data_IF_617613437790
#
_entry.id   IF_617613437790
#
_cell.length_a   1.000
_cell.length_b   1.000
_cell.length_c   1.000
_cell.angle_alpha   90.00
_cell.angle_beta   90.00
_cell.angle_gamma   90.00
#
_symmetry.space_group_name_H-M   'P 1'
#
loop_
_entity.id
_entity.type
_entity.pdbx_description
1 polymer ?
#
# COMPACT_ATOMS: atom_id res chain seq x y z
N UNK A 1 -72.39 -29.11 -16.98
CA UNK A 1 -71.07 -28.88 -18.07
C UNK A 1 -70.98 -27.71 -18.81
N UNK A 2 -70.39 -26.52 -18.21
CA UNK A 2 -68.86 -26.18 -18.82
C UNK A 2 -68.52 -24.92 -17.96
N UNK A 3 -66.78 -24.97 -17.35
CA UNK A 3 -66.02 -24.49 -17.29
C UNK A 3 -66.63 -23.12 -16.20
N UNK A 4 -66.00 -23.23 -15.13
CA UNK A 4 -66.07 -21.99 -14.52
C UNK A 4 -64.32 -22.16 -13.38
N UNK A 5 -63.27 -22.47 -14.38
CA UNK A 5 -62.22 -22.36 -13.13
C UNK A 5 -61.36 -21.70 -14.08
N UNK A 6 -60.96 -20.87 -14.95
CA UNK A 6 -59.91 -20.93 -15.80
C UNK A 6 -59.20 -19.19 -15.02
N UNK A 7 -59.77 -18.94 -14.15
CA UNK A 7 -58.99 -17.52 -13.70
C UNK A 7 -57.65 -17.64 -12.40
N UNK A 8 -57.94 -18.52 -11.68
CA UNK A 8 -57.28 -18.83 -10.40
C UNK A 8 -55.91 -19.51 -10.72
N UNK A 9 -55.97 -20.53 -11.90
CA UNK A 9 -54.23 -21.37 -12.76
C UNK A 9 -53.62 -19.89 -12.86
N UNK A 10 -53.86 -19.14 -13.44
CA UNK A 10 -52.54 -18.41 -14.28
C UNK A 10 -52.09 -17.47 -12.93
N UNK A 11 -52.65 -17.04 -12.17
CA UNK A 11 -51.84 -16.38 -11.61
C UNK A 11 -51.23 -17.37 -10.43
N UNK A 12 -51.67 -18.53 -9.70
CA UNK A 12 -50.21 -19.18 -8.64
C UNK A 12 -49.44 -19.33 -9.87
N UNK A 13 -49.43 -19.57 -11.44
CA UNK A 13 -48.10 -20.02 -12.49
C UNK A 13 -47.14 -19.11 -12.13
N UNK A 14 -47.63 -17.68 -13.10
CA UNK A 14 -46.82 -16.41 -12.37
C UNK A 14 -46.09 -15.75 -11.18
N UNK A 15 -46.52 -16.50 -10.21
CA UNK A 15 -46.36 -15.96 -8.91
C UNK A 15 -45.38 -16.87 -8.05
N UNK A 16 -45.29 -18.31 -8.73
CA UNK A 16 -44.16 -19.94 -8.19
C UNK A 16 -42.97 -19.49 -9.50
N UNK A 17 -43.16 -18.48 -10.46
CA UNK A 17 -41.77 -18.26 -11.59
C UNK A 17 -40.95 -16.78 -10.87
N UNK A 18 -42.15 -15.69 -10.12
CA UNK A 18 -41.32 -14.94 -9.76
C UNK A 18 -40.27 -15.19 -8.30
N UNK A 19 -41.12 -15.97 -7.81
CA UNK A 19 -40.14 -16.10 -6.68
C UNK A 19 -38.64 -16.73 -6.39
N UNK A 20 -38.11 -17.28 -7.80
CA UNK A 20 -36.64 -18.18 -7.77
C UNK A 20 -36.08 -16.74 -8.60
N UNK A 21 -36.87 -15.82 -9.36
CA UNK A 21 -36.33 -14.97 -9.83
C UNK A 21 -36.06 -13.40 -8.66
N UNK A 22 -36.72 -13.45 -7.92
CA UNK A 22 -36.30 -12.80 -6.52
C UNK A 22 -35.56 -13.60 -5.86
N UNK A 23 -35.32 -14.49 -5.46
CA UNK A 23 -34.39 -14.61 -4.84
C UNK A 23 -33.04 -15.00 -5.17
N UNK A 24 -33.09 -15.18 -6.43
CA UNK A 24 -31.75 -15.13 -7.38
C UNK A 24 -31.31 -13.24 -7.40
N UNK A 25 -32.04 -12.21 -7.31
CA UNK A 25 -31.85 -10.82 -7.25
C UNK A 25 -31.43 -10.93 -5.92
N UNK A 26 -31.73 -11.62 -4.84
CA UNK A 26 -31.28 -11.06 -3.36
C UNK A 26 -29.64 -11.58 -3.38
N UNK A 27 -29.22 -13.00 -3.74
CA UNK A 27 -28.14 -13.57 -3.63
C UNK A 27 -26.94 -12.43 -4.56
N UNK A 28 -26.88 -11.71 -5.43
CA UNK A 28 -26.45 -10.73 -6.26
C UNK A 28 -26.09 -9.74 -5.56
N UNK A 29 -26.83 -8.89 -4.49
CA UNK A 29 -26.39 -8.11 -3.34
C UNK A 29 -25.63 -8.69 -2.15
N UNK A 30 -24.42 -9.31 -2.44
CA UNK A 30 -23.24 -10.10 -1.59
C UNK A 30 -23.29 -8.29 -1.58
N UNK A 31 -23.31 -7.84 -0.23
CA UNK A 31 -22.09 -6.51 -0.05
C UNK A 31 -20.56 -6.70 -0.35
N UNK A 32 -20.15 -6.09 -1.63
CA UNK A 32 -18.95 -6.15 -1.54
C UNK A 32 -18.23 -5.52 -0.26
N UNK A 33 -17.30 -6.77 0.58
CA UNK A 33 -17.03 -6.52 1.14
C UNK A 33 -15.69 -5.17 0.84
N UNK A 34 -16.24 -4.18 1.53
CA UNK A 34 -15.20 -2.66 1.44
C UNK A 34 -13.63 -3.37 1.99
N UNK A 35 -12.65 -4.27 1.20
CA UNK A 35 -11.69 -4.66 1.73
C UNK A 35 -10.66 -4.07 2.27
N UNK A 36 -11.35 -4.81 3.54
CA UNK A 36 -9.74 -4.64 4.83
C UNK A 36 -8.61 -4.32 3.73
N UNK A 37 -8.22 -5.32 3.06
CA UNK A 37 -6.88 -4.94 2.46
C UNK A 37 -6.95 -3.78 1.61
N UNK A 38 -7.39 -2.50 1.63
CA UNK A 38 -7.68 -1.24 1.26
C UNK A 38 -7.33 0.14 1.89
N UNK A 39 -7.62 -0.36 3.32
CA UNK A 39 -6.90 0.76 4.33
C UNK A 39 -6.27 1.29 3.68
N UNK A 40 -6.45 2.88 4.19
CA UNK A 40 -5.48 4.02 3.88
C UNK A 40 -4.66 4.59 5.39
N UNK A 41 -3.14 4.38 5.19
CA UNK A 41 -2.16 4.75 6.31
C UNK A 41 -1.40 6.09 6.15
N UNK A 42 -0.58 6.02 4.94
CA UNK A 42 -0.34 7.39 5.00
C UNK A 42 -0.29 7.60 3.47
N UNK A 43 0.38 8.70 3.47
CA UNK A 43 0.67 9.56 1.68
C UNK A 43 1.85 10.64 2.20
N UNK A 44 2.62 10.70 0.99
CA UNK A 44 3.75 11.47 1.00
C UNK A 44 3.82 12.08 -0.52
N UNK A 45 4.11 13.63 -0.46
CA UNK A 45 4.33 14.04 -2.24
C UNK A 45 5.66 15.08 -2.16
N UNK A 46 6.40 15.08 -3.05
CA UNK A 46 6.77 16.42 -3.48
C UNK A 46 6.07 18.14 -3.68
N UNK A 47 6.19 18.56 -3.10
CA UNK A 47 5.72 19.92 -3.67
C UNK A 47 5.36 20.54 -5.27
N UNK A 48 6.86 19.62 -5.74
CA UNK A 48 6.98 20.29 -7.03
C UNK A 48 6.23 19.32 -7.89
N UNK A 49 5.18 19.99 -8.78
CA UNK A 49 4.31 19.60 -9.72
C UNK A 49 4.86 19.11 -10.96
N UNK A 50 4.15 18.44 -11.74
CA UNK A 50 4.41 18.18 -13.04
C UNK A 50 3.00 18.59 -13.94
N UNK A 51 3.12 19.24 -14.78
CA UNK A 51 1.80 19.58 -16.06
C UNK A 51 1.53 18.53 -16.99
N UNK A 52 -0.18 18.01 -15.98
CA UNK A 52 -0.64 16.87 -16.65
C UNK A 52 -0.75 16.83 -18.59
N UNK A 53 -0.68 16.29 -18.85
CA UNK A 53 -0.37 16.05 -20.67
C UNK A 53 1.03 16.26 -20.81
N UNK A 54 2.28 16.71 -19.82
CA UNK A 54 3.03 16.46 -20.49
C UNK A 54 4.02 15.18 -20.81
N UNK A 55 5.14 15.02 -21.79
CA UNK A 55 6.10 14.22 -21.72
C UNK A 55 6.28 13.19 -19.99
N UNK A 56 6.02 14.11 -19.13
CA UNK A 56 6.53 13.59 -17.45
C UNK A 56 5.35 12.84 -17.20
N UNK A 57 3.87 13.16 -17.43
CA UNK A 57 3.02 12.78 -17.06
C UNK A 57 2.65 11.22 -18.26
N UNK A 58 2.88 11.55 -19.29
CA UNK A 58 3.10 10.09 -20.01
C UNK A 58 3.91 8.82 -19.39
N UNK A 59 4.87 9.32 -18.90
CA UNK A 59 6.49 8.32 -17.78
C UNK A 59 5.61 7.90 -17.23
N UNK A 60 5.07 8.68 -15.84
CA UNK A 60 3.85 8.36 -14.98
C UNK A 60 2.56 7.01 -14.88
N UNK A 61 2.18 7.33 -16.35
CA UNK A 61 1.23 6.66 -16.79
C UNK A 61 1.56 5.70 -17.08
N UNK A 62 2.56 5.52 -18.02
CA UNK A 62 3.24 4.05 -18.47
C UNK A 62 3.55 3.31 -17.10
N UNK A 63 4.71 4.19 -16.35
CA UNK A 63 5.32 3.19 -15.33
C UNK A 63 4.12 2.50 -14.03
N UNK A 64 2.81 3.06 -13.97
CA UNK A 64 1.51 3.21 -13.38
C UNK A 64 1.26 1.50 -13.95
N UNK A 65 0.81 1.34 -15.13
CA UNK A 65 0.46 0.43 -16.36
C UNK A 65 1.79 -0.77 -16.11
N UNK A 66 2.89 -0.18 -15.92
CA UNK A 66 3.87 -1.81 -15.61
C UNK A 66 4.04 -2.27 -14.35
N UNK A 67 3.80 -1.08 -13.05
CA UNK A 67 3.51 -1.91 -11.37
C UNK A 67 2.03 -2.47 -11.64
N UNK A 68 1.10 -2.16 -12.51
CA UNK A 68 -0.11 -2.52 -12.23
C UNK A 68 0.13 -4.34 -13.05
N UNK A 69 0.81 -4.37 -13.93
CA UNK A 69 0.75 -5.44 -14.28
C UNK A 69 1.70 -6.77 -14.03
N UNK A 70 2.96 -6.15 -13.45
CA UNK A 70 3.64 -6.78 -13.00
C UNK A 70 3.43 -7.31 -11.37
N UNK A 71 2.37 -6.69 -10.46
CA UNK A 71 1.74 -7.33 -9.14
C UNK A 71 0.96 -8.27 -9.43
N UNK A 72 0.23 -9.07 -10.77
CA UNK A 72 -0.15 -10.21 -10.74
C UNK A 72 0.75 -11.41 -10.63
N UNK A 73 2.53 -10.71 -10.94
CA UNK A 73 3.44 -12.48 -10.72
C UNK A 73 4.22 -11.94 -9.84
N UNK A 74 4.29 -10.92 -9.25
CA UNK A 74 5.43 -10.83 -8.12
C UNK A 74 4.44 -10.19 -6.56
N UNK A 75 4.67 -10.09 -5.70
CA UNK A 75 4.99 -9.14 -4.60
C UNK A 75 5.37 -7.69 -4.34
N UNK A 76 6.29 -7.97 -5.21
CA UNK A 76 7.54 -6.70 -5.43
C UNK A 76 8.29 -6.63 -6.53
N UNK A 77 8.04 -5.44 -7.56
CA UNK A 77 9.08 -4.99 -8.63
C UNK A 77 9.24 -3.75 -8.07
N UNK A 78 9.99 -2.84 -9.34
CA UNK A 78 10.19 -1.65 -9.66
C UNK A 78 10.77 -1.92 -11.06
N UNK A 79 10.43 -0.46 -11.58
CA UNK A 79 10.18 0.26 -12.97
C UNK A 79 10.85 1.16 -12.92
N UNK A 80 12.18 1.78 -14.54
CA UNK A 80 11.87 2.98 -14.87
C UNK A 80 11.48 3.03 -16.15
N UNK A 81 10.52 4.00 -16.19
CA UNK A 81 9.92 5.04 -17.29
C UNK A 81 10.31 5.88 -18.17
N UNK A 82 10.68 5.63 -19.21
CA UNK A 82 10.76 6.38 -20.10
C UNK A 82 10.34 6.72 -21.61
N UNK A 83 9.16 6.71 -21.33
CA UNK A 83 8.16 6.57 -22.71
C UNK A 83 7.91 7.60 -23.22
N UNK A 84 8.50 8.96 -22.90
CA UNK A 84 8.32 10.15 -23.76
C UNK A 84 9.89 10.33 -23.47
N UNK A 85 10.06 11.43 -24.59
CA UNK A 85 11.35 12.08 -24.77
C UNK A 85 11.02 13.30 -25.40
N UNK A 86 11.63 14.86 -25.02
CA UNK A 86 12.75 14.61 -24.19
C UNK A 86 12.22 15.45 -22.96
N UNK A 87 12.42 14.03 -21.89
CA UNK A 87 11.90 14.26 -20.24
C UNK A 87 12.93 13.28 -19.30
N UNK A 88 12.73 13.87 -18.47
CA UNK A 88 13.62 12.90 -17.11
C UNK A 88 12.84 11.66 -16.94
N UNK A 89 14.27 10.92 -17.00
CA UNK A 89 13.34 9.38 -16.60
C UNK A 89 12.24 8.83 -15.19
N UNK A 90 11.46 8.53 -15.25
CA UNK A 90 10.73 8.08 -13.61
C UNK A 90 10.77 6.45 -12.98
N UNK A 91 11.11 6.47 -12.05
CA UNK A 91 11.06 5.49 -11.35
C UNK A 91 9.93 5.31 -10.22
N UNK A 92 9.86 3.85 -10.20
CA UNK A 92 9.24 3.49 -9.48
C UNK A 92 8.79 1.46 -8.82
N UNK A 93 8.22 1.77 -7.74
CA UNK A 93 8.29 0.46 -7.06
C UNK A 93 6.98 0.47 -6.72
N UNK A 94 6.24 -1.05 -6.07
CA UNK A 94 5.16 -1.26 -5.33
C UNK A 94 5.78 -2.48 -4.60
N UNK A 95 5.21 -2.67 -3.06
CA UNK A 95 5.63 -3.55 -2.28
C UNK A 95 4.24 -4.40 -1.47
N UNK A 96 3.29 -5.63 -1.94
CA UNK A 96 2.83 -5.84 -0.94
C UNK A 96 3.44 -6.79 0.63
N UNK A 97 2.35 -6.78 1.37
CA UNK A 97 2.44 -7.44 2.53
C UNK A 97 2.97 -9.38 1.96
N UNK A 98 3.64 -9.87 2.70
CA UNK A 98 4.60 -10.81 2.56
C UNK A 98 3.33 -12.42 2.38
N UNK A 99 2.17 -12.13 2.96
CA UNK A 99 2.04 -13.21 3.44
C UNK A 99 0.19 -13.13 2.12
N UNK A 100 0.01 -12.17 1.12
CA UNK A 100 -0.66 -12.10 0.27
C UNK A 100 -0.24 -12.79 -0.91
N UNK A 101 -2.24 -13.44 -1.29
CA UNK A 101 -2.41 -13.86 -2.93
C UNK A 101 -1.53 -12.67 -3.64
N UNK A 102 -1.19 -12.92 -4.93
CA UNK A 102 -0.84 -12.48 -6.24
C UNK A 102 -2.30 -11.83 -6.32
N UNK A 103 -3.03 -12.21 -6.52
CA UNK A 103 -4.38 -11.46 -6.31
C UNK A 103 -5.40 -10.30 -5.71
N UNK A 104 -4.72 -10.13 -4.88
CA UNK A 104 -4.78 -9.75 -3.23
C UNK A 104 -3.72 -8.51 -3.75
N UNK A 105 -2.96 -9.06 -3.69
CA UNK A 105 -1.76 -7.98 -4.12
C UNK A 105 -1.84 -7.08 -5.67
N UNK A 106 -2.23 -7.42 -6.53
CA UNK A 106 -2.87 -6.63 -7.93
C UNK A 106 -3.85 -6.21 -7.51
N UNK A 107 -4.42 -6.55 -6.80
CA UNK A 107 -6.18 -5.73 -6.28
C UNK A 107 -5.61 -4.23 -5.81
N UNK A 108 -4.96 -4.51 -4.37
CA UNK A 108 -4.07 -3.64 -3.85
C UNK A 108 -3.59 -2.42 -4.60
N UNK A 109 -2.64 -2.69 -5.71
CA UNK A 109 -1.55 -1.95 -6.40
C UNK A 109 -2.47 -0.76 -7.43
N UNK A 110 -3.47 -1.84 -7.85
CA UNK A 110 -4.53 -1.34 -8.86
C UNK A 110 -5.47 0.15 -7.64
N UNK A 111 -5.59 -0.47 -6.80
CA UNK A 111 -6.17 1.00 -5.56
C UNK A 111 -5.59 1.85 -5.75
N UNK A 112 -4.21 1.10 -5.25
CA UNK A 112 -2.86 2.60 -5.40
C UNK A 112 -2.95 3.03 -6.16
N UNK A 113 -2.61 3.22 -7.47
CA UNK A 113 -2.34 3.90 -8.56
C UNK A 113 -3.91 4.39 -8.86
N UNK A 114 -5.03 3.64 -9.04
CA UNK A 114 -5.84 5.01 -9.01
C UNK A 114 -6.72 5.77 -7.82
N UNK A 115 -6.11 5.60 -6.76
CA UNK A 115 -6.39 7.07 -5.84
C UNK A 115 -5.56 7.70 -6.06
N UNK A 116 -3.66 7.40 -6.20
CA UNK A 116 -2.77 8.14 -6.32
C UNK A 116 -3.22 9.66 -7.02
N UNK A 117 -3.94 9.66 -7.93
CA UNK A 117 -4.25 11.43 -9.04
C UNK A 117 -4.82 12.25 -8.18
N UNK A 118 -6.38 11.56 -6.79
CA UNK A 118 -6.55 12.02 -6.22
C UNK A 118 -6.40 12.42 -5.08
N UNK A 119 -5.34 11.95 -4.52
CA UNK A 119 -4.52 12.05 -3.46
C UNK A 119 -3.48 13.01 -3.31
N UNK A 120 -2.65 12.72 -4.70
CA UNK A 120 -1.12 13.72 -4.79
C UNK A 120 -1.80 14.15 -6.21
N UNK A 121 -2.48 15.17 -6.53
CA UNK A 121 -2.66 15.90 -7.92
C UNK A 121 -1.44 16.45 -9.00
N UNK A 122 -1.09 16.15 -9.52
CA UNK A 122 -0.46 16.02 -10.20
C UNK A 122 1.01 16.04 -9.94
N UNK A 123 1.28 15.83 -8.58
CA UNK A 123 2.90 15.17 -7.57
C UNK A 123 4.12 14.83 -8.74
N UNK A 124 4.87 15.58 -8.93
CA UNK A 124 6.77 14.58 -9.59
C UNK A 124 6.95 13.74 -9.05
N UNK A 125 7.12 13.87 -7.60
CA UNK A 125 6.62 12.57 -6.61
C UNK A 125 6.04 12.18 -5.45
N UNK A 126 5.67 10.79 -5.55
CA UNK A 126 4.24 10.64 -4.71
C UNK A 126 4.43 9.29 -4.17
N UNK A 127 4.06 8.69 -2.64
CA UNK A 127 4.40 7.54 -1.58
C UNK A 127 3.15 7.05 -1.41
N UNK A 128 2.60 6.08 -1.58
CA UNK A 128 1.44 5.78 -0.54
C UNK A 128 1.42 4.73 0.08
N UNK A 129 0.93 4.45 1.10
CA UNK A 129 1.07 3.43 2.13
C UNK A 129 -0.75 2.99 2.55
N UNK A 130 -1.10 1.51 1.85
CA UNK A 130 -2.06 1.28 2.42
C UNK A 130 -1.68 0.17 3.17
N UNK A 131 -2.82 -0.68 3.88
CA UNK A 131 -2.66 -1.98 4.85
C UNK A 131 -2.30 -2.92 4.03
N UNK A 132 -2.14 -3.10 2.77
CA UNK A 132 -1.50 -4.11 2.02
C UNK A 132 -0.75 -3.94 1.47
N UNK A 133 -0.03 -2.99 0.45
CA UNK A 133 0.55 -2.63 -0.52
C UNK A 133 1.05 -0.83 0.20
N UNK A 134 2.77 -0.68 -0.31
CA UNK A 134 3.30 0.12 -0.66
C UNK A 134 3.66 0.75 -2.27
N UNK A 135 3.05 2.04 -2.29
CA UNK A 135 4.00 2.37 -3.69
C UNK A 135 4.39 3.80 -3.88
N UNK A 136 5.76 3.61 -4.49
CA UNK A 136 5.89 4.96 -4.64
C UNK A 136 6.79 5.20 -5.68
N UNK A 137 6.66 6.80 -6.90
CA UNK A 137 7.39 7.16 -7.44
C UNK A 137 8.04 8.24 -7.79
N UNK A 138 9.11 8.87 -8.48
CA UNK A 138 9.52 9.94 -8.08
C UNK A 138 10.57 10.12 -9.46
N UNK A 139 11.86 10.54 -9.54
CA UNK A 139 13.07 11.09 -10.56
C UNK A 139 14.34 11.11 -9.70
N UNK A 140 14.14 11.01 -8.20
CA UNK A 140 15.19 11.04 -7.34
C UNK A 140 15.95 9.97 -7.10
N UNK A 141 15.84 8.77 -7.95
CA UNK A 141 16.61 7.64 -7.73
C UNK A 141 16.95 7.37 -6.76
N UNK A 142 15.90 6.79 -6.06
CA UNK A 142 15.67 6.34 -4.67
C UNK A 142 16.13 5.00 -4.91
N UNK A 143 16.04 4.14 -5.99
CA UNK A 143 16.25 2.22 -5.90
C UNK A 143 17.16 1.90 -5.67
N UNK A 144 17.12 1.36 -4.41
CA UNK A 144 18.01 0.77 -3.78
C UNK A 144 19.10 1.46 -2.71
N UNK A 145 18.76 2.43 -2.62
CA UNK A 145 19.41 3.47 -1.80
C UNK A 145 18.64 3.22 -0.14
N UNK A 146 19.31 3.17 0.73
CA UNK A 146 18.66 2.83 2.22
C UNK A 146 18.50 4.36 2.46
N UNK A 147 17.06 4.54 3.01
CA UNK A 147 16.31 5.52 3.88
C UNK A 147 16.06 5.25 5.07
N UNK A 148 16.26 5.76 6.12
CA UNK A 148 15.61 5.51 7.47
C UNK A 148 14.58 6.64 8.09
N UNK A 149 14.94 7.49 7.34
CA UNK A 149 13.82 8.85 7.58
C UNK A 149 12.59 7.93 7.88
N UNK A 150 11.67 8.91 8.95
CA UNK A 150 10.49 8.62 9.69
C UNK A 150 9.38 9.06 8.53
N UNK A 151 8.81 7.94 7.82
CA UNK A 151 7.61 8.62 7.23
C UNK A 151 6.26 8.56 7.75
N UNK A 152 6.09 7.72 8.78
CA UNK A 152 4.46 7.82 9.44
C UNK A 152 4.88 6.82 10.75
N UNK A 153 4.03 7.45 11.83
CA UNK A 153 3.57 6.90 13.15
C UNK A 153 2.64 7.41 13.92
N UNK A 154 1.77 6.20 14.22
CA UNK A 154 0.50 6.71 15.17
C UNK A 154 0.84 5.90 16.50
N UNK A 155 0.43 6.40 17.54
CA UNK A 155 0.48 5.88 18.86
C UNK A 155 -1.08 5.78 19.28
N UNK A 156 -1.19 4.52 20.24
CA UNK A 156 -2.58 4.11 20.82
C UNK A 156 -2.26 5.22 22.51
N UNK A 157 -3.17 5.67 22.18
CA UNK A 157 -4.00 6.18 24.06
C UNK A 157 -4.44 5.35 24.36
N UNK A 158 -3.93 4.86 25.55
CA UNK A 158 -4.65 3.95 26.70
C UNK A 158 -5.34 4.93 27.20
N UNK A 159 -6.54 5.08 26.75
CA UNK A 159 -7.68 5.34 27.37
C UNK A 159 -9.26 5.85 26.68
N UNK A 160 -9.97 5.06 26.52
CA UNK A 160 -11.54 5.28 25.86
C UNK A 160 -11.48 5.28 24.32
N UNK A 161 -11.78 4.44 23.95
CA UNK A 161 -13.09 4.52 22.56
C UNK A 161 -12.88 5.64 21.57
N UNK A 162 -12.08 4.76 20.60
CA UNK A 162 -12.10 5.27 19.33
C UNK A 162 -11.26 6.41 18.82
N UNK A 163 -10.30 6.42 18.17
CA UNK A 163 -9.33 7.66 17.84
C UNK A 163 -8.92 7.08 16.50
N UNK A 164 -9.45 7.77 15.16
CA UNK A 164 -8.63 8.05 13.82
C UNK A 164 -7.26 8.63 14.08
N UNK A 165 -6.11 7.78 13.47
CA UNK A 165 -4.27 7.92 13.69
C UNK A 165 -4.93 9.53 13.45
N UNK A 166 -4.03 10.37 14.70
CA UNK A 166 -3.76 12.12 14.07
C UNK A 166 -2.07 11.65 13.31
N UNK A 167 -2.09 11.91 12.29
CA UNK A 167 -0.48 11.99 11.81
C UNK A 167 0.36 12.56 12.46
N UNK A 168 1.37 12.05 13.01
CA UNK A 168 2.13 13.51 12.90
C UNK A 168 3.51 13.69 12.36
N UNK A 169 3.33 14.71 11.83
CA UNK A 169 3.78 15.38 10.80
C UNK A 169 5.36 15.46 11.26
N UNK A 170 6.25 15.13 10.31
CA UNK A 170 7.80 15.51 11.10
C UNK A 170 8.17 17.03 11.20
N UNK A 171 7.99 18.09 11.88
CA UNK A 171 7.99 19.12 12.38
C UNK A 171 9.81 18.97 11.84
N UNK A 172 10.07 20.18 11.16
CA UNK A 172 11.77 20.16 10.61
C UNK A 172 12.02 20.58 12.06
N UNK A 173 13.25 20.19 12.38
CA UNK A 173 14.04 20.33 13.62
C UNK A 173 13.73 19.78 14.95
N UNK A 174 12.88 18.56 15.11
CA UNK A 174 12.86 17.97 16.30
C UNK A 174 13.80 16.95 16.18
N UNK A 175 15.26 16.92 16.60
CA UNK A 175 16.22 15.72 16.98
C UNK A 175 15.06 15.13 18.10
N UNK A 176 15.10 13.40 17.19
CA UNK A 176 14.04 12.43 18.04
C UNK A 176 15.44 12.20 19.06
N UNK A 177 15.24 12.71 20.31
CA UNK A 177 16.06 11.88 21.70
C UNK A 177 15.54 10.32 21.29
N UNK A 178 17.10 9.88 20.70
CA UNK A 178 17.44 8.38 20.73
C UNK A 178 17.24 7.90 22.21
N UNK A 179 16.00 7.28 22.53
CA UNK A 179 16.46 6.36 24.03
C UNK A 179 17.54 5.38 23.69
N UNK A 180 18.47 5.65 23.99
CA UNK A 180 19.62 4.57 24.30
C UNK A 180 18.87 3.53 25.19
N UNK A 181 18.94 2.02 23.88
CA UNK A 181 18.96 0.87 24.83
C UNK A 181 19.93 1.21 25.95
N UNK A 182 19.21 0.83 27.70
CA UNK A 182 20.17 0.69 28.47
C UNK A 182 20.79 -0.79 28.06
N UNK A 183 22.61 0.06 27.96
CA UNK A 183 23.65 -1.09 28.00
C UNK A 183 23.45 -1.69 29.45
N UNK A 184 23.79 -2.83 29.72
CA UNK A 184 24.22 -3.13 30.81
C UNK A 184 25.55 -2.89 31.22
N UNK A 185 25.66 -2.24 32.88
CA UNK A 185 26.53 -1.92 33.17
C UNK A 185 28.15 -2.91 32.58
N UNK A 186 29.13 -2.10 32.25
CA UNK A 186 30.03 -3.11 31.76
C UNK A 186 31.21 -3.15 33.21
N UNK A 187 30.79 -4.23 33.79
CA UNK A 187 31.69 -4.80 35.38
C UNK A 187 33.19 -4.65 34.67
N UNK A 188 33.52 -3.18 35.65
CA UNK A 188 35.45 -2.70 35.54
C UNK A 188 36.20 -4.26 35.73
N UNK A 189 36.88 -5.04 34.99
CA UNK A 189 37.55 -6.17 35.40
C UNK A 189 39.83 -5.60 35.17
N UNK A 190 39.79 -5.89 36.60
CA UNK A 190 41.20 -4.88 36.53
C UNK A 190 42.33 -5.93 35.91
N UNK A 191 42.91 -5.28 35.08
CA UNK A 191 44.24 -5.87 34.49
C UNK A 191 44.92 -6.66 35.26
N UNK A 192 45.91 -7.79 34.59
CA UNK A 192 46.86 -8.15 35.03
C UNK A 192 48.31 -7.91 34.32
N UNK A 193 48.96 -7.83 35.22
CA UNK A 193 50.57 -7.58 34.38
C UNK A 193 51.01 -8.79 33.71
N UNK A 194 52.05 -8.42 32.42
CA UNK A 194 52.90 -8.90 32.03
C UNK A 194 53.15 -10.68 31.78
N UNK A 195 53.18 -11.07 31.05
CA UNK A 195 53.86 -12.44 30.66
C UNK A 195 53.16 -13.34 29.57
N UNK A 196 54.45 -13.32 28.63
CA UNK A 196 55.01 -14.27 27.60
C UNK A 196 54.27 -15.25 26.90
N UNK A 197 54.17 -15.03 25.64
CA UNK A 197 54.31 -16.05 24.39
C UNK A 197 53.24 -17.45 24.45
N UNK A 198 52.32 -17.24 23.24
CA UNK A 198 52.44 -18.32 22.38
C UNK A 198 50.93 -18.42 22.01
N UNK A 199 51.00 -18.55 20.38
CA UNK A 199 50.12 -18.08 19.47
C UNK A 199 48.95 -19.00 19.71
N UNK A 200 47.73 -18.55 18.61
CA UNK A 200 47.06 -19.48 17.75
C UNK A 200 45.59 -18.85 17.31
N UNK A 201 45.73 -19.04 15.50
CA UNK A 201 44.77 -19.14 14.96
C UNK A 201 42.97 -19.14 15.11
N UNK A 202 42.44 -19.01 14.75
CA UNK A 202 41.31 -19.30 14.63
C UNK A 202 39.90 -18.48 14.75
N UNK A 203 38.88 -18.54 14.67
CA UNK A 203 37.85 -18.44 13.31
C UNK A 203 37.45 -17.08 12.78
#
# INVERSE_FOLDING_TARGET
MVIAWDKQIWAYAAIKLRLPFLLLLILSSAPTAADETTGYVYRGLLLAQYTPGSAYDLNVNSLFSSLSNAAAFSLYSKFTASAATPSPPIEGLYQCRGDLSLRDCSSCVASAVSRLPSLCPAAAAAELQLDSCFLRYGNDSFLGRPDTGLRYKTCSTTGNGGSRGIPVLPRPGLRVRRRHPHLPEARTVPSPSSGQRRGAVRW
#
